data_IF_942650148947
#
_entry.id   IF_942650148947
#
_cell.length_a   1.000
_cell.length_b   1.000
_cell.length_c   1.000
_cell.angle_alpha   90.00
_cell.angle_beta   90.00
_cell.angle_gamma   90.00
#
_symmetry.space_group_name_H-M   'P 1'
#
loop_
_entity.id
_entity.type
_entity.pdbx_description
1 polymer ?
#
# COMPACT_ATOMS: atom_id res chain seq x y z
N UNK A 1 13.09 10.62 19.58
CA UNK A 1 11.82 10.51 18.87
C UNK A 1 12.00 10.94 17.11
N UNK A 2 13.25 9.92 16.51
CA UNK A 2 13.85 10.38 15.21
C UNK A 2 12.43 10.33 14.18
N UNK A 3 11.90 11.75 14.28
CA UNK A 3 10.58 11.89 13.36
C UNK A 3 11.20 11.68 11.93
N UNK A 4 11.17 9.92 11.48
CA UNK A 4 11.65 9.68 10.12
C UNK A 4 10.62 9.65 9.25
N UNK A 5 10.91 10.13 8.12
CA UNK A 5 9.87 10.50 7.36
C UNK A 5 8.59 9.44 6.75
N UNK A 6 7.26 9.80 6.71
CA UNK A 6 6.30 9.03 6.53
C UNK A 6 6.20 8.45 5.40
N UNK A 7 5.57 7.18 5.32
CA UNK A 7 5.41 6.96 3.85
C UNK A 7 4.08 7.77 3.29
N UNK A 8 4.30 8.55 2.33
CA UNK A 8 3.25 9.37 2.02
C UNK A 8 2.89 9.20 0.61
N UNK A 9 3.42 8.53 -0.51
CA UNK A 9 3.30 8.42 -1.39
C UNK A 9 2.60 7.01 -2.08
N UNK A 10 1.06 6.40 -1.44
CA UNK A 10 1.36 5.32 -1.71
C UNK A 10 0.17 5.22 -2.65
N UNK A 11 0.22 3.80 -3.82
CA UNK A 11 -0.56 3.67 -4.59
C UNK A 11 -0.96 2.22 -4.66
N UNK A 12 -2.57 1.51 -4.86
CA UNK A 12 -2.64 0.50 -5.13
C UNK A 12 -2.89 0.08 -6.97
N UNK A 13 -2.17 -0.61 -6.95
CA UNK A 13 -2.19 -1.24 -8.15
C UNK A 13 -2.83 -3.11 -8.45
N UNK A 14 -4.53 -2.71 -8.92
CA UNK A 14 -5.39 -3.78 -9.13
C UNK A 14 -5.27 -4.93 -10.10
N UNK A 15 -4.57 -5.74 -10.15
CA UNK A 15 -5.19 -6.83 -11.51
C UNK A 15 -6.02 -8.32 -10.97
N UNK A 16 -6.83 -8.08 -12.02
CA UNK A 16 -8.06 -8.72 -12.16
C UNK A 16 -7.50 -10.25 -13.18
N UNK A 17 -7.55 -11.65 -12.43
CA UNK A 17 -7.00 -12.21 -13.52
C UNK A 17 -7.82 -13.29 -14.19
N UNK A 18 -9.33 -12.30 -14.43
CA UNK A 18 -9.92 -12.84 -15.32
C UNK A 18 -9.81 -12.50 -17.03
N UNK A 19 -9.31 -12.98 -17.74
CA UNK A 19 -9.32 -12.43 -18.85
C UNK A 19 -8.72 -13.54 -20.16
N UNK A 20 -9.41 -14.10 -20.13
CA UNK A 20 -8.83 -15.30 -21.61
C UNK A 20 -9.05 -14.82 -22.92
N UNK A 21 -8.44 -13.53 -23.06
CA UNK A 21 -8.10 -12.94 -24.45
C UNK A 21 -7.26 -11.40 -24.16
N UNK A 22 -6.40 -11.55 -24.80
CA UNK A 22 -5.07 -10.78 -25.31
C UNK A 22 -5.33 -9.47 -25.24
N UNK A 23 -5.46 -9.17 -23.98
CA UNK A 23 -5.53 -7.46 -23.22
C UNK A 23 -4.49 -7.19 -22.36
N UNK A 24 -3.73 -5.91 -22.82
CA UNK A 24 -2.61 -5.47 -21.58
C UNK A 24 -3.58 -5.58 -20.36
N UNK A 25 -2.84 -5.77 -19.43
CA UNK A 25 -3.39 -5.62 -17.94
C UNK A 25 -3.68 -3.84 -18.28
N UNK A 26 -4.39 -3.28 -18.16
CA UNK A 26 -4.82 -2.21 -17.79
C UNK A 26 -4.70 -1.77 -15.74
N UNK A 27 -3.98 -1.80 -15.29
CA UNK A 27 -3.50 -1.42 -14.38
C UNK A 27 -3.69 -0.06 -13.79
N UNK A 28 -4.75 0.11 -12.88
CA UNK A 28 -5.81 0.96 -12.76
C UNK A 28 -4.54 1.39 -11.40
N UNK A 29 -4.18 2.34 -11.13
CA UNK A 29 -3.54 3.22 -9.42
C UNK A 29 -4.47 3.87 -9.14
N UNK A 30 -4.85 3.04 -7.84
CA UNK A 30 -5.92 3.67 -6.40
C UNK A 30 -5.06 4.29 -5.64
N UNK A 31 -5.74 5.59 -5.23
CA UNK A 31 -5.28 6.42 -3.86
C UNK A 31 -5.88 5.51 -2.65
N UNK A 32 -5.33 4.57 -1.61
CA UNK A 32 -6.33 4.03 -0.47
C UNK A 32 -6.09 5.46 0.49
N UNK A 33 -6.88 4.79 1.31
CA UNK A 33 -7.07 6.02 2.68
C UNK A 33 -6.37 5.35 3.35
N UNK A 34 -5.39 6.25 4.04
CA UNK A 34 -3.98 6.01 4.72
C UNK A 34 -3.80 5.79 6.20
N UNK A 35 -3.56 5.25 6.70
CA UNK A 35 -4.32 5.27 8.37
C UNK A 35 -2.31 4.71 9.21
N UNK A 36 -1.89 5.42 9.83
CA UNK A 36 -0.44 5.17 10.63
C UNK A 36 -0.92 4.59 11.55
N UNK A 37 -0.43 2.93 12.19
CA UNK A 37 -0.47 2.18 13.37
C UNK A 37 0.73 2.29 14.15
N UNK A 38 1.58 2.45 15.37
CA UNK A 38 2.68 2.24 15.34
C UNK A 38 2.08 1.06 16.78
N UNK A 39 3.67 0.10 17.22
CA UNK A 39 3.39 -0.56 18.40
C UNK A 39 2.44 -0.76 19.30
N UNK A 40 2.07 0.37 19.83
CA UNK A 40 1.42 0.80 20.51
C UNK A 40 -0.14 0.56 20.64
N UNK A 41 -0.33 0.45 19.37
CA UNK A 41 -1.85 0.42 18.83
C UNK A 41 -2.35 -1.15 18.97
N UNK A 42 -3.78 -1.01 19.12
CA UNK A 42 -4.46 -2.44 18.86
C UNK A 42 -4.59 -2.64 17.47
N UNK A 43 -4.29 -4.33 17.15
CA UNK A 43 -4.48 -5.04 16.39
C UNK A 43 -5.72 -4.88 16.22
N UNK A 44 -6.99 -5.25 16.58
CA UNK A 44 -8.03 -4.81 16.30
C UNK A 44 -8.76 -3.73 15.28
N UNK A 45 -7.83 -2.66 15.31
CA UNK A 45 -8.08 -1.70 14.26
C UNK A 45 -7.40 -2.11 12.72
N UNK A 46 -6.96 -2.96 12.67
CA UNK A 46 -6.77 -3.24 11.28
C UNK A 46 -7.52 -4.82 10.61
N UNK A 47 -8.76 -5.16 11.39
CA UNK A 47 -9.75 -5.51 11.37
C UNK A 47 -10.54 -4.81 10.00
N UNK A 48 -10.87 -5.63 8.75
CA UNK A 48 -12.50 -4.77 7.94
C UNK A 48 -13.23 -4.68 8.84
N UNK A 49 -14.23 -3.68 8.93
CA UNK A 49 -14.96 -3.49 9.65
C UNK A 49 -16.72 -3.64 8.67
N UNK A 50 -16.52 -3.42 7.44
CA UNK A 50 -17.47 -4.18 6.27
C UNK A 50 -16.96 -5.12 5.68
N UNK A 51 -17.79 -5.74 4.73
CA UNK A 51 -17.27 -7.25 3.85
C UNK A 51 -16.70 -6.60 2.35
N UNK A 52 -17.01 -5.13 2.47
CA UNK A 52 -16.26 -4.55 0.85
C UNK A 52 -14.64 -3.66 1.12
N UNK A 53 -14.75 -3.97 2.50
CA UNK A 53 -13.53 -2.98 3.08
C UNK A 53 -12.13 -4.05 2.74
N UNK A 54 -11.53 -3.48 2.39
CA UNK A 54 -9.68 -4.04 2.05
C UNK A 54 -9.04 -3.21 2.90
N UNK A 55 -8.11 -3.74 4.10
CA UNK A 55 -7.16 -3.71 3.94
C UNK A 55 -6.00 -3.94 3.85
N UNK A 56 -4.51 -3.67 3.49
CA UNK A 56 -3.51 -4.08 3.40
C UNK A 56 -2.55 -3.41 3.98
N UNK A 57 -1.79 -3.72 4.55
CA UNK A 57 -0.57 -3.30 5.55
C UNK A 57 0.67 -3.35 5.09
N UNK A 58 1.08 -1.74 4.97
CA UNK A 58 2.58 -1.67 4.55
C UNK A 58 3.62 -1.51 5.87
N UNK A 59 4.14 -2.95 6.05
CA UNK A 59 5.08 -2.45 7.33
C UNK A 59 6.27 -1.67 6.78
N UNK A 60 6.11 -0.85 7.48
CA UNK A 60 7.85 0.28 7.25
C UNK A 60 8.66 0.52 8.38
N UNK A 61 9.76 0.75 8.58
CA UNK A 61 10.55 0.66 9.35
C UNK A 61 11.33 1.68 9.02
N UNK A 62 11.03 3.11 9.98
CA UNK A 62 11.23 4.75 10.02
C UNK A 62 12.99 4.58 10.18
N UNK A 63 13.51 3.50 10.56
CA UNK A 63 15.26 3.33 10.58
C UNK A 63 15.60 2.84 9.75
N UNK A 64 15.18 2.63 8.47
CA UNK A 64 15.59 1.86 7.78
C UNK A 64 16.90 0.88 7.50
N UNK A 65 16.26 -0.27 8.88
CA UNK A 65 16.75 -1.45 9.31
C UNK A 65 16.26 -2.32 8.55
N UNK A 66 15.43 -2.33 7.79
CA UNK A 66 14.51 -3.47 7.33
C UNK A 66 13.61 -3.34 5.97
N UNK A 67 13.63 -3.94 5.00
CA UNK A 67 12.93 -3.34 3.85
C UNK A 67 11.39 -3.82 3.70
N UNK A 68 10.54 -2.48 3.35
CA UNK A 68 9.56 -2.64 3.34
C UNK A 68 8.70 -3.87 3.35
N UNK A 69 7.40 -4.33 3.37
CA UNK A 69 6.85 -5.01 2.88
C UNK A 69 5.31 -5.00 2.70
N UNK A 70 4.70 -5.46 2.17
CA UNK A 70 3.00 -5.24 1.88
C UNK A 70 2.32 -6.44 1.83
N UNK A 71 1.12 -6.38 2.97
CA UNK A 71 0.58 -7.58 3.44
C UNK A 71 -0.96 -7.36 2.96
N UNK A 72 -2.07 -8.55 2.60
CA UNK A 72 -3.38 -8.34 2.78
C UNK A 72 -3.82 -8.95 3.86
N UNK A 73 -4.47 -8.52 4.36
CA UNK A 73 -5.74 -8.94 6.04
C UNK A 73 -6.81 -9.11 4.88
N UNK A 74 -7.22 -9.17 3.53
CA UNK A 74 -8.46 -9.15 3.22
C UNK A 74 -8.61 -10.98 2.24
N UNK A 75 -9.82 -11.23 2.58
CA UNK A 75 -10.16 -12.58 1.68
C UNK A 75 -9.82 -12.83 0.34
N UNK A 76 -10.27 -12.01 -0.45
CA UNK A 76 -10.44 -11.57 -1.73
C UNK A 76 -9.23 -10.88 -2.53
N UNK A 77 -8.70 -10.86 -2.26
CA UNK A 77 -7.79 -10.07 -2.49
C UNK A 77 -6.11 -10.36 -1.93
N UNK A 78 -4.95 -10.65 -2.94
CA UNK A 78 -3.61 -11.31 -2.26
C UNK A 78 -2.50 -9.87 -2.97
N UNK A 79 -1.95 -9.44 -1.84
CA UNK A 79 -0.25 -8.79 -2.39
C UNK A 79 0.61 -9.42 -3.26
N UNK A 80 0.76 -8.90 -4.65
CA UNK A 80 1.57 -9.75 -5.40
C UNK A 80 2.91 -9.24 -5.14
N UNK A 81 3.40 -8.10 -5.41
CA UNK A 81 4.61 -7.10 -5.02
C UNK A 81 4.71 -6.02 -4.27
N UNK A 82 5.30 -5.18 -3.84
CA UNK A 82 5.96 -4.02 -3.95
C UNK A 82 6.70 -3.10 -4.21
N UNK A 83 6.40 -2.53 -5.14
CA UNK A 83 7.86 -1.65 -5.60
C UNK A 83 7.66 -0.04 -4.49
N UNK A 84 8.83 0.21 -4.96
CA UNK A 84 9.37 1.44 -4.27
C UNK A 84 9.87 2.23 -5.02
N UNK A 85 9.87 3.58 -5.44
CA UNK A 85 10.44 4.14 -6.65
C UNK A 85 10.53 5.33 -5.83
N UNK A 86 11.21 6.43 -6.81
CA UNK A 86 11.52 7.94 -6.28
C UNK A 86 9.86 8.85 -6.49
N UNK A 87 9.48 9.36 -6.04
CA UNK A 87 8.14 10.46 -5.85
C UNK A 87 8.71 11.09 -7.09
N UNK A 88 7.40 11.40 -8.13
CA UNK A 88 8.13 12.29 -9.09
C UNK A 88 7.43 13.84 -8.02
N UNK A 89 8.49 14.79 -8.26
CA UNK A 89 7.90 16.04 -7.55
C UNK A 89 8.37 15.94 -5.84
N UNK A 90 9.26 15.23 -5.38
CA UNK A 90 8.90 15.26 -4.43
C UNK A 90 10.25 15.94 -3.52
N UNK A 91 10.84 15.84 -4.31
CA UNK A 91 12.42 17.28 -4.14
C UNK A 91 12.09 18.84 -4.08
N UNK A 92 11.02 18.92 -4.92
CA UNK A 92 10.24 20.33 -4.58
C UNK A 92 9.76 20.78 -3.20
N UNK A 93 9.13 20.04 -2.68
CA UNK A 93 8.55 19.98 -1.56
C UNK A 93 9.35 19.88 0.11
N UNK A 94 10.27 20.02 -0.01
CA UNK A 94 11.33 19.58 1.13
C UNK A 94 11.41 21.19 1.79
N UNK A 95 9.82 22.07 1.21
CA UNK A 95 10.37 23.61 2.09
C UNK A 95 8.83 23.40 2.64
N UNK A 96 8.34 22.74 3.29
CA UNK A 96 7.22 23.06 3.99
C UNK A 96 7.37 22.17 5.48
N UNK A 97 7.55 22.86 6.57
CA UNK A 97 8.12 22.16 7.40
C UNK A 97 7.41 21.30 8.73
N UNK A 98 6.40 21.27 8.05
CA UNK A 98 5.97 20.17 8.90
C UNK A 98 5.26 18.66 9.11
N UNK A 99 5.94 17.80 8.56
CA UNK A 99 5.77 16.73 7.86
C UNK A 99 6.98 16.56 7.33
N UNK A 100 7.89 15.53 7.40
CA UNK A 100 8.70 15.90 6.56
C UNK A 100 8.30 13.98 5.50
N UNK A 101 7.61 14.53 4.53
CA UNK A 101 6.88 13.45 3.89
C UNK A 101 8.24 12.34 2.79
N UNK A 102 8.25 11.34 3.34
CA UNK A 102 9.09 10.75 2.40
C UNK A 102 9.16 10.80 0.60
N UNK A 103 10.77 11.54 0.49
CA UNK A 103 10.63 11.19 -1.15
C UNK A 103 10.22 10.00 -1.91
N UNK A 104 9.70 8.69 -1.38
CA UNK A 104 9.69 7.15 -2.13
C UNK A 104 8.31 7.22 -2.23
N UNK A 105 7.75 6.32 -3.18
CA UNK A 105 6.44 6.25 -3.41
C UNK A 105 6.55 4.49 -3.12
N UNK A 106 5.56 4.44 -3.31
CA UNK A 106 5.59 2.69 -2.62
C UNK A 106 3.99 2.35 -3.64
N UNK A 107 4.21 1.53 -4.69
CA UNK A 107 3.43 0.99 -5.32
C UNK A 107 2.98 -0.53 -4.52
N UNK A 108 2.09 -0.82 -4.02
CA UNK A 108 1.44 -2.34 -3.84
C UNK A 108 0.82 -3.09 -4.67
N UNK A 109 1.24 -4.03 -5.25
CA UNK A 109 0.64 -4.53 -6.92
C UNK A 109 -0.24 -5.82 -5.97
N UNK A 110 -1.47 -5.62 -6.58
CA UNK A 110 -2.66 -6.53 -5.85
C UNK A 110 -3.54 -7.36 -6.79
N UNK A 111 -3.84 -8.82 -6.54
CA UNK A 111 -4.44 -9.36 -7.06
C UNK A 111 -5.42 -9.69 -6.47
N UNK A 112 -7.30 -10.15 -7.48
CA UNK A 112 -8.26 -10.19 -6.61
C UNK A 112 -8.21 -11.83 -7.01
N UNK A 113 -8.49 -12.35 -6.29
CA UNK A 113 -8.90 -13.68 -5.95
C UNK A 113 -10.42 -14.28 -6.54
N UNK A 114 -10.53 -15.17 -7.64
CA UNK A 114 -11.78 -15.46 -7.91
C UNK A 114 -11.95 -16.69 -7.26
N UNK A 115 -12.88 -16.39 -6.45
CA UNK A 115 -14.07 -17.69 -5.52
C UNK A 115 -14.69 -18.67 -6.62
N UNK A 116 -13.78 -19.46 -6.95
CA UNK A 116 -14.57 -20.31 -8.10
C UNK A 116 -16.14 -20.85 -7.70
N UNK A 117 -17.28 -20.95 -8.81
CA UNK A 117 -18.32 -21.56 -7.97
C UNK A 117 -18.58 -22.66 -7.30
N UNK A 118 -19.21 -23.05 -5.88
CA UNK A 118 -19.55 -24.29 -4.73
C UNK A 118 -20.34 -25.23 -5.64
#
# INVERSE_FOLDING_TARGET
>A
MTSGELPYYIFVSNSSLLSTTQAAPSSLLLHPSIQYHYQDDSPLELLPRSEDEHILVLDYDPAGLSQPSAKSTSNNIAVTSLKVTDAPGAAASSSDELLSKNDKMYIIHTSTLSTGPS
#
